data_IF_778714584045
#
_entry.id   IF_778714584045
#
_cell.length_a   1.000
_cell.length_b   1.000
_cell.length_c   1.000
_cell.angle_alpha   90.00
_cell.angle_beta   90.00
_cell.angle_gamma   90.00
#
_symmetry.space_group_name_H-M   'P 1'
#
loop_
_entity.id
_entity.type
_entity.pdbx_description
1 polymer ?
#
# COMPACT_ATOMS: atom_id res chain seq x y z
N UNK A 1 15.55 19.23 -1.00
CA UNK A 1 17.00 19.21 -1.69
C UNK A 1 17.52 20.10 -2.27
N UNK A 2 17.64 21.14 -2.90
CA UNK A 2 17.68 22.40 -3.15
C UNK A 2 18.65 23.22 -2.37
N UNK A 3 17.93 23.16 -0.90
CA UNK A 3 18.48 23.66 0.10
C UNK A 3 20.15 23.65 0.39
N UNK A 4 19.54 22.15 0.91
CA UNK A 4 20.95 21.57 1.79
C UNK A 4 22.21 21.17 0.02
N UNK A 5 22.23 21.43 -0.77
CA UNK A 5 22.80 21.20 -1.85
C UNK A 5 23.70 22.57 -1.63
N UNK A 6 22.73 23.72 -1.33
CA UNK A 6 23.42 25.01 -1.27
C UNK A 6 24.27 24.80 0.27
N UNK A 7 23.37 24.71 1.02
CA UNK A 7 24.56 24.33 2.52
C UNK A 7 25.45 23.48 2.27
N UNK A 8 25.74 22.75 1.45
CA UNK A 8 27.16 21.87 1.69
C UNK A 8 28.21 22.72 0.47
N UNK A 9 27.39 23.29 -0.23
CA UNK A 9 28.63 24.57 -0.90
C UNK A 9 28.73 25.40 -0.53
N UNK A 10 28.17 25.85 0.34
CA UNK A 10 28.89 26.99 1.13
C UNK A 10 29.66 26.45 2.06
N UNK A 11 29.28 25.09 2.65
CA UNK A 11 30.07 24.39 3.68
C UNK A 11 32.22 23.69 2.69
N UNK A 12 31.53 24.01 1.98
CA UNK A 12 33.01 23.12 1.16
C UNK A 12 34.00 24.57 0.78
N UNK A 13 33.28 25.20 0.31
CA UNK A 13 33.88 27.29 -0.02
C UNK A 13 34.26 27.35 1.35
N UNK A 14 33.50 27.56 2.28
CA UNK A 14 34.10 27.91 3.69
C UNK A 14 35.30 27.11 3.98
N UNK A 15 35.24 26.13 3.83
CA UNK A 15 36.85 25.05 3.81
C UNK A 15 37.50 25.49 3.54
N UNK A 16 37.63 25.95 2.32
CA UNK A 16 38.62 26.39 1.11
C UNK A 16 38.89 27.54 1.62
N UNK A 17 38.20 28.35 2.05
CA UNK A 17 38.35 29.60 2.78
C UNK A 17 39.35 30.00 3.76
N UNK A 18 38.78 29.02 5.09
CA UNK A 18 39.73 28.80 6.34
C UNK A 18 40.76 28.17 6.10
N UNK A 19 40.80 27.56 5.13
CA UNK A 19 41.99 26.61 4.49
C UNK A 19 43.55 27.84 4.04
N UNK A 20 42.93 28.32 3.31
CA UNK A 20 43.30 29.67 2.48
C UNK A 20 43.98 30.99 3.54
N UNK A 21 43.03 31.68 4.45
CA UNK A 21 43.36 31.86 5.58
C UNK A 21 44.21 31.99 6.79
N UNK A 22 44.49 30.35 7.09
CA UNK A 22 45.42 29.31 8.05
C UNK A 22 46.82 29.76 7.01
N UNK A 23 46.81 29.55 6.11
CA UNK A 23 48.41 28.98 4.93
C UNK A 23 48.92 30.58 4.99
N UNK A 24 47.83 31.66 5.10
CA UNK A 24 48.39 32.71 5.38
C UNK A 24 49.21 33.19 6.22
N UNK A 25 47.99 33.03 7.53
CA UNK A 25 48.23 33.31 8.72
C UNK A 25 49.75 32.43 9.39
N UNK A 26 49.39 31.17 9.21
CA UNK A 26 51.09 30.55 9.55
C UNK A 26 52.16 31.33 8.87
N UNK A 27 52.14 31.71 7.41
CA UNK A 27 53.48 32.23 6.74
C UNK A 27 53.61 33.28 7.51
N UNK A 28 52.38 34.44 7.96
CA UNK A 28 52.51 35.92 8.45
C UNK A 28 53.13 35.69 9.93
N UNK A 29 52.38 34.41 10.27
CA UNK A 29 52.95 34.27 11.77
C UNK A 29 54.61 33.91 11.74
N UNK A 30 55.37 33.26 11.10
CA UNK A 30 56.32 32.80 11.19
C UNK A 30 57.73 33.87 10.53
N UNK A 31 57.12 34.74 9.69
CA UNK A 31 57.59 35.48 9.12
C UNK A 31 57.46 36.87 9.86
N UNK A 32 56.83 36.90 11.30
CA UNK A 32 57.01 37.95 11.95
C UNK A 32 57.34 37.91 13.36
N UNK A 33 57.37 36.53 13.40
CA UNK A 33 58.29 36.09 14.54
C UNK A 33 60.21 36.17 14.59
N UNK A 34 60.29 35.36 12.79
CA UNK A 34 61.60 35.51 12.86
C UNK A 34 62.18 37.16 12.38
N UNK A 35 61.85 38.32 11.73
CA UNK A 35 61.36 39.19 12.05
C UNK A 35 61.86 39.79 13.39
N UNK A 36 60.78 39.80 14.36
CA UNK A 36 61.26 40.27 15.50
C UNK A 36 62.13 39.72 16.45
N UNK A 37 62.82 38.65 16.28
CA UNK A 37 63.48 37.71 16.66
C UNK A 37 64.84 38.32 15.86
N UNK A 38 64.96 38.38 14.23
CA UNK A 38 66.22 39.46 13.67
C UNK A 38 66.38 40.71 14.11
N UNK A 39 65.16 41.78 14.54
CA UNK A 39 65.42 43.21 15.15
C UNK A 39 65.84 42.86 16.64
N UNK A 40 65.58 41.94 17.43
CA UNK A 40 66.51 42.23 18.63
C UNK A 40 67.40 42.15 18.99
N UNK A 41 68.64 41.80 17.82
CA UNK A 41 69.72 41.71 17.75
C UNK A 41 70.29 43.02 16.96
N UNK A 42 69.55 44.05 16.37
CA UNK A 42 69.98 45.44 15.86
C UNK A 42 70.25 46.31 16.31
N UNK A 43 71.36 46.97 16.29
CA UNK A 43 72.10 48.42 16.84
C UNK A 43 70.62 49.52 16.70
N UNK A 44 69.99 49.52 16.17
CA UNK A 44 68.48 50.24 15.33
C UNK A 44 67.67 50.49 16.50
N UNK A 45 68.21 51.77 17.54
CA UNK A 45 66.85 51.86 18.80
C UNK A 45 65.41 51.69 18.46
N UNK A 46 64.89 51.97 17.78
CA UNK A 46 63.65 52.33 17.03
C UNK A 46 63.49 50.59 16.88
N UNK A 47 64.08 49.88 15.85
CA UNK A 47 63.41 48.69 15.34
C UNK A 47 63.80 47.27 17.25
N UNK A 48 64.69 47.67 17.75
CA UNK A 48 65.16 46.86 18.87
C UNK A 48 63.34 47.38 19.97
N UNK A 49 63.05 48.42 20.13
CA UNK A 49 62.06 48.92 21.12
C UNK A 49 60.43 47.59 20.42
N UNK A 50 60.57 47.70 18.78
CA UNK A 50 59.24 47.18 18.63
C UNK A 50 59.33 45.59 18.35
N UNK A 51 61.05 45.02 18.29
CA UNK A 51 61.02 43.95 18.48
C UNK A 51 60.02 42.59 18.98
N UNK A 52 60.03 42.64 20.62
CA UNK A 52 59.04 41.80 21.45
C UNK A 52 57.74 41.61 21.15
N UNK A 53 57.21 42.98 20.76
CA UNK A 53 55.85 42.95 20.54
C UNK A 53 55.57 42.40 19.12
N UNK A 54 56.18 42.53 17.97
CA UNK A 54 56.58 41.82 16.54
C UNK A 54 56.41 40.05 16.99
N UNK A 55 57.38 40.00 17.64
CA UNK A 55 57.61 38.47 18.52
C UNK A 55 56.33 38.09 18.78
N UNK A 56 55.95 38.66 19.57
CA UNK A 56 54.96 37.91 20.37
C UNK A 56 53.18 38.06 19.39
N UNK A 57 53.17 39.28 18.90
CA UNK A 57 52.06 38.94 17.68
C UNK A 57 52.42 38.13 16.73
N UNK A 58 53.46 37.11 16.42
CA UNK A 58 53.90 36.33 16.06
C UNK A 58 53.17 35.44 16.26
N UNK A 59 53.10 35.02 17.28
CA UNK A 59 53.58 33.56 18.33
C UNK A 59 51.88 33.60 18.44
N UNK A 60 51.53 34.56 18.67
CA UNK A 60 50.23 34.79 19.35
C UNK A 60 49.24 34.15 18.03
N UNK A 61 49.57 34.79 16.82
CA UNK A 61 48.69 34.59 15.77
C UNK A 61 49.16 32.66 14.96
N UNK A 62 50.28 32.16 15.35
CA UNK A 62 50.63 30.68 15.23
C UNK A 62 50.07 29.71 16.30
N UNK A 63 49.69 30.51 17.47
CA UNK A 63 48.86 29.32 18.45
C UNK A 63 47.33 29.63 18.18
N UNK A 64 46.76 30.73 17.64
CA UNK A 64 45.15 31.05 16.86
C UNK A 64 44.93 30.21 15.74
N UNK A 65 45.97 30.13 14.73
CA UNK A 65 45.74 29.46 13.83
C UNK A 65 45.95 27.74 14.03
N UNK A 66 46.74 27.16 14.45
CA UNK A 66 46.44 26.25 15.41
C UNK A 66 45.59 25.52 16.08
N UNK A 67 44.86 26.37 16.88
CA UNK A 67 43.95 26.23 17.58
C UNK A 67 42.24 26.15 16.79
N UNK A 68 41.97 26.98 15.95
CA UNK A 68 41.30 27.08 14.75
C UNK A 68 41.56 25.55 14.02
N UNK A 69 42.73 25.13 13.97
CA UNK A 69 42.69 23.96 12.84
C UNK A 69 42.12 22.64 13.47
N UNK A 70 42.59 22.78 14.93
CA UNK A 70 41.51 22.15 15.79
C UNK A 70 40.29 21.59 16.12
N UNK A 71 39.37 23.04 15.28
CA UNK A 71 38.77 22.87 15.89
C UNK A 71 37.71 23.38 14.20
N UNK A 72 38.52 23.18 13.42
CA UNK A 72 37.78 23.45 11.74
C UNK A 72 37.99 22.27 11.06
N UNK A 73 38.79 21.51 11.56
CA UNK A 73 39.68 20.21 10.82
C UNK A 73 37.96 19.73 10.24
N UNK A 74 38.42 18.78 9.25
CA UNK A 74 37.76 18.11 8.12
C UNK A 74 36.85 17.00 8.84
N UNK A 75 36.84 16.95 9.96
CA UNK A 75 35.42 15.86 10.66
C UNK A 75 34.73 16.29 10.90
N UNK A 76 34.49 17.70 11.27
CA UNK A 76 33.10 18.17 11.49
C UNK A 76 32.42 17.94 10.22
N UNK A 77 32.97 18.43 9.03
CA UNK A 77 32.40 18.68 8.06
C UNK A 77 32.31 16.93 7.08
N UNK A 78 33.00 16.27 7.46
CA UNK A 78 33.06 14.28 6.99
C UNK A 78 31.95 13.90 7.77
N UNK A 79 31.88 13.97 9.30
CA UNK A 79 30.75 13.41 10.19
C UNK A 79 29.66 13.81 9.39
N UNK A 80 29.28 15.06 9.55
CA UNK A 80 27.91 15.91 9.05
C UNK A 80 27.51 14.98 7.65
N UNK A 81 28.58 14.91 6.84
CA UNK A 81 28.05 14.34 4.94
C UNK A 81 27.94 13.07 5.28
N UNK A 82 28.96 12.55 6.65
CA UNK A 82 28.40 10.32 6.84
C UNK A 82 26.78 10.55 7.69
N UNK A 83 27.24 11.32 8.37
CA UNK A 83 25.49 11.71 9.24
C UNK A 83 24.34 11.76 8.32
N UNK A 84 24.41 12.67 7.20
CA UNK A 84 23.52 12.56 6.12
C UNK A 84 22.98 11.81 5.49
N UNK A 85 24.20 11.23 4.78
CA UNK A 85 24.51 9.43 4.12
C UNK A 85 23.47 8.47 5.06
N UNK A 86 23.86 8.34 6.44
CA UNK A 86 23.13 7.79 7.18
C UNK A 86 21.86 7.75 7.26
N UNK A 87 21.43 9.31 7.48
CA UNK A 87 19.93 9.76 7.74
C UNK A 87 18.77 9.43 6.78
N UNK A 88 19.41 9.67 5.57
CA UNK A 88 19.11 9.27 3.74
C UNK A 88 19.25 7.32 3.70
N UNK A 89 20.01 6.98 4.17
CA UNK A 89 20.28 5.54 4.25
C UNK A 89 19.12 4.69 5.36
N UNK A 90 18.78 5.18 6.56
CA UNK A 90 17.95 5.14 7.40
C UNK A 90 16.30 5.17 6.76
N UNK A 91 16.10 6.81 6.23
CA UNK A 91 14.83 6.57 5.81
C UNK A 91 14.37 5.58 4.74
N UNK A 92 15.28 5.26 3.55
CA UNK A 92 15.05 4.23 2.83
C UNK A 92 14.88 3.12 3.39
N UNK A 93 15.72 2.41 4.37
CA UNK A 93 15.30 1.67 5.16
C UNK A 93 14.18 1.04 5.80
N UNK A 94 13.82 2.54 6.80
CA UNK A 94 12.38 2.91 7.07
C UNK A 94 11.59 2.32 6.08
N UNK A 95 11.24 3.01 5.11
CA UNK A 95 10.42 2.95 4.01
C UNK A 95 10.04 1.27 3.65
N UNK A 96 10.74 0.42 3.06
CA UNK A 96 11.24 -0.56 3.15
C UNK A 96 10.44 -1.28 3.97
N UNK A 97 10.80 -1.48 5.00
CA UNK A 97 10.15 -1.97 6.27
C UNK A 97 8.77 -1.57 6.35
N UNK A 98 8.07 -0.46 6.28
CA UNK A 98 6.95 -0.41 6.49
C UNK A 98 5.66 -0.84 5.27
N UNK A 99 6.59 -0.87 4.16
CA UNK A 99 6.04 -1.78 2.80
C UNK A 99 6.29 -3.56 3.23
N UNK A 100 7.62 -3.57 3.35
CA UNK A 100 7.28 -5.11 3.82
C UNK A 100 6.36 -5.59 4.89
N UNK A 101 6.01 -4.80 5.97
CA UNK A 101 5.33 -4.93 7.32
C UNK A 101 4.01 -4.68 6.80
N UNK A 102 3.47 -3.88 5.45
CA UNK A 102 2.32 -3.54 5.28
C UNK A 102 2.01 -5.25 4.58
N UNK A 103 2.50 -5.58 3.80
CA UNK A 103 2.68 -6.58 2.23
C UNK A 103 2.59 -8.08 3.60
N UNK A 104 3.38 -8.28 4.58
CA UNK A 104 2.96 -8.88 5.40
C UNK A 104 1.89 -8.85 6.30
N UNK A 105 1.32 -7.82 6.34
CA UNK A 105 -0.38 -7.97 6.79
C UNK A 105 -1.35 -8.71 6.13
N UNK A 106 -1.14 -8.03 4.70
CA UNK A 106 -1.86 -8.76 3.90
C UNK A 106 -2.26 -9.74 3.10
N UNK A 107 -0.77 -10.58 2.75
CA UNK A 107 -0.79 -11.91 3.04
C UNK A 107 -1.33 -12.74 4.46
N UNK A 108 -0.59 -12.35 5.80
CA UNK A 108 -1.52 -13.10 6.77
C UNK A 108 -2.98 -13.08 6.73
N UNK A 109 -3.60 -12.12 6.48
CA UNK A 109 -4.71 -11.88 6.37
C UNK A 109 -5.60 -12.44 5.04
N UNK A 110 -4.74 -12.52 3.94
CA UNK A 110 -5.43 -13.61 3.19
C UNK A 110 -5.11 -14.96 3.43
N UNK A 111 -3.98 -15.50 4.04
CA UNK A 111 -3.58 -17.12 4.74
C UNK A 111 -5.05 -17.07 5.67
N UNK A 112 -5.25 -16.15 6.68
CA UNK A 112 -6.30 -16.58 7.89
C UNK A 112 -7.70 -16.81 7.28
N UNK A 113 -8.06 -15.60 6.17
CA UNK A 113 -9.78 -15.96 5.54
C UNK A 113 -9.48 -17.32 4.97
N UNK A 114 -8.25 -17.60 3.67
CA UNK A 114 -8.25 -18.90 3.16
C UNK A 114 -8.74 -20.28 4.34
N UNK A 115 -7.78 -19.88 5.30
CA UNK A 115 -8.22 -21.05 6.31
C UNK A 115 -9.42 -20.61 6.69
N UNK A 116 -10.27 -19.82 7.01
CA UNK A 116 -11.37 -19.70 7.64
C UNK A 116 -12.44 -20.14 6.45
N UNK A 117 -12.36 -19.94 5.21
CA UNK A 117 -13.22 -20.92 4.02
C UNK A 117 -13.43 -22.01 4.26
N UNK A 118 -11.94 -22.70 3.64
CA UNK A 118 -11.71 -24.10 4.42
C UNK A 118 -12.35 -24.76 5.24
N UNK A 119 -12.57 -23.96 6.37
CA UNK A 119 -12.98 -25.14 7.68
C UNK A 119 -14.65 -24.89 7.40
N UNK A 120 -15.00 -24.03 6.85
CA UNK A 120 -16.47 -23.80 6.44
C UNK A 120 -16.76 -25.02 4.80
N UNK A 121 -16.03 -25.06 4.39
CA UNK A 121 -15.88 -26.40 3.33
C UNK A 121 -15.57 -27.62 4.08
N UNK A 122 -15.09 -27.87 5.20
CA UNK A 122 -14.77 -28.87 6.17
C UNK A 122 -15.96 -29.49 6.92
N UNK A 123 -16.62 -28.37 7.30
CA UNK A 123 -17.83 -28.49 7.91
C UNK A 123 -18.97 -29.09 6.98
N UNK A 124 -18.70 -28.18 5.77
CA UNK A 124 -20.02 -28.67 4.71
C UNK A 124 -19.98 -30.22 4.52
N UNK A 125 -18.32 -30.44 4.22
CA UNK A 125 -18.23 -31.83 3.94
C UNK A 125 -18.93 -32.63 5.35
N UNK A 126 -18.14 -32.44 6.27
CA UNK A 126 -18.62 -33.45 7.68
C UNK A 126 -20.19 -33.58 8.03
N UNK A 127 -21.24 -32.93 7.74
CA UNK A 127 -22.45 -32.92 7.65
C UNK A 127 -23.45 -33.44 7.23
N UNK A 128 -23.92 -34.66 7.71
CA UNK A 128 -24.71 -35.49 7.08
C UNK A 128 -25.59 -35.37 6.36
N UNK A 129 -26.38 -34.48 6.66
CA UNK A 129 -27.20 -33.57 5.50
C UNK A 129 -27.00 -31.87 5.93
N UNK A 130 -27.17 -31.59 4.69
CA UNK A 130 -27.24 -29.41 4.77
C UNK A 130 -28.66 -29.23 4.07
N UNK A 131 -29.43 -28.81 5.60
CA UNK A 131 -30.36 -28.03 5.24
C UNK A 131 -30.61 -26.74 4.71
N UNK A 132 -31.54 -26.01 4.25
CA UNK A 132 -31.26 -24.79 3.48
C UNK A 132 -31.14 -23.85 4.96
N UNK A 133 -31.37 -23.70 5.87
CA UNK A 133 -30.72 -22.69 7.33
C UNK A 133 -29.50 -22.78 7.14
N UNK A 134 -28.90 -24.13 6.78
CA UNK A 134 -27.26 -24.46 7.39
C UNK A 134 -26.86 -23.88 6.11
N UNK A 135 -27.01 -24.04 5.17
CA UNK A 135 -26.68 -23.59 3.61
C UNK A 135 -26.50 -21.88 3.79
N UNK A 136 -27.77 -21.23 4.17
CA UNK A 136 -27.53 -19.91 4.29
C UNK A 136 -26.48 -19.61 5.77
N UNK A 137 -26.71 -20.20 6.46
CA UNK A 137 -25.87 -19.90 7.40
C UNK A 137 -24.37 -20.00 7.32
N UNK A 138 -23.72 -20.75 6.32
CA UNK A 138 -22.62 -20.92 6.03
C UNK A 138 -21.81 -20.23 4.46
N UNK A 139 -23.39 -19.38 4.03
CA UNK A 139 -22.61 -18.51 2.88
C UNK A 139 -22.88 -16.87 3.36
N UNK A 140 -23.54 -17.09 5.05
CA UNK A 140 -23.55 -15.64 5.28
C UNK A 140 -22.15 -15.41 6.18
N UNK A 141 -21.67 -16.70 7.39
CA UNK A 141 -20.33 -16.83 7.73
C UNK A 141 -19.44 -16.05 6.64
N UNK A 142 -19.30 -17.21 5.52
CA UNK A 142 -18.30 -16.46 4.00
C UNK A 142 -18.28 -15.27 4.03
N UNK A 143 -18.99 -14.93 3.87
CA UNK A 143 -19.07 -12.98 3.09
C UNK A 143 -18.49 -12.40 4.96
N UNK A 144 -19.41 -13.15 5.41
CA UNK A 144 -18.71 -12.50 7.54
C UNK A 144 -17.04 -12.15 7.42
N UNK A 145 -16.92 -13.59 6.97
CA UNK A 145 -14.99 -13.26 6.74
C UNK A 145 -14.54 -12.66 5.92
N UNK A 146 -15.15 -12.61 4.65
CA UNK A 146 -14.33 -11.65 4.02
C UNK A 146 -14.59 -9.85 4.31
N UNK A 147 -16.07 -9.76 4.78
CA UNK A 147 -15.98 -8.54 5.65
C UNK A 147 -15.19 -8.08 6.62
N UNK A 148 -14.91 -9.30 7.95
CA UNK A 148 -13.93 -8.61 9.06
C UNK A 148 -12.28 -8.76 8.36
N UNK A 149 -12.08 -9.04 7.59
CA UNK A 149 -10.50 -8.72 6.73
C UNK A 149 -10.76 -7.55 5.69
N UNK A 150 -12.01 -7.68 5.54
CA UNK A 150 -11.64 -6.37 4.11
C UNK A 150 -10.69 -4.82 4.24
N UNK A 151 -10.74 -4.52 5.76
CA UNK A 151 -9.49 -3.33 5.80
C UNK A 151 -8.01 -3.92 5.32
N UNK A 152 -7.89 -5.19 5.20
CA UNK A 152 -6.58 -5.11 5.54
C UNK A 152 -6.17 -5.78 4.18
N UNK A 153 -7.30 -6.66 3.17
CA UNK A 153 -7.11 -7.31 1.92
C UNK A 153 -7.24 -6.14 0.83
N UNK A 154 -8.09 -5.78 1.29
CA UNK A 154 -8.53 -4.61 0.02
C UNK A 154 -8.55 -3.14 0.27
N UNK A 155 -8.12 -2.74 1.32
CA UNK A 155 -7.85 -1.17 1.74
C UNK A 155 -8.85 -0.58 2.65
N UNK A 156 -10.24 -1.43 2.61
CA UNK A 156 -11.56 -0.89 2.96
C UNK A 156 -11.15 0.19 4.25
N UNK A 157 -11.28 1.15 4.38
CA UNK A 157 -11.60 1.72 5.87
C UNK A 157 -12.73 2.12 6.35
N UNK A 158 -13.05 3.42 5.72
CA UNK A 158 -14.99 3.92 5.91
C UNK A 158 -15.51 3.84 4.94
N UNK A 159 -15.03 3.08 3.66
CA UNK A 159 -15.96 3.02 2.31
C UNK A 159 -16.81 2.48 2.43
N UNK A 160 -17.90 2.67 2.08
CA UNK A 160 -19.11 2.43 1.90
C UNK A 160 -18.82 0.93 0.57
N UNK A 161 -18.93 -0.46 1.41
CA UNK A 161 -18.74 -1.52 0.84
C UNK A 161 -19.70 -2.33 0.77
N UNK A 162 -19.76 -3.52 -0.15
CA UNK A 162 -21.01 -4.72 -0.41
C UNK A 162 -19.97 -5.31 -1.38
N UNK A 163 -20.26 -6.58 -0.51
CA UNK A 163 -19.45 -7.72 -0.50
C UNK A 163 -20.96 -8.97 -0.73
N UNK A 164 -21.47 -9.40 -1.91
CA UNK A 164 -22.36 -10.50 -2.30
C UNK A 164 -21.91 -11.45 -2.81
N UNK A 165 -22.69 -13.03 -2.49
CA UNK A 165 -22.47 -13.83 -3.22
C UNK A 165 -23.60 -14.14 -3.80
N UNK A 166 -23.82 -14.42 -5.33
CA UNK A 166 -25.31 -15.09 -5.87
C UNK A 166 -24.64 -16.47 -6.60
N UNK A 167 -25.70 -17.18 -6.45
CA UNK A 167 -25.87 -18.48 -6.70
C UNK A 167 -27.04 -18.18 -8.26
N UNK A 168 -26.14 -19.30 -9.29
CA UNK A 168 -27.09 -19.24 -10.16
C UNK A 168 -28.60 -20.26 -9.78
N UNK A 169 -29.49 -19.95 -10.07
CA UNK A 169 -31.03 -20.36 -9.95
C UNK A 169 -31.33 -21.06 -11.25
N UNK A 170 -31.49 -22.23 -11.45
CA UNK A 170 -31.72 -22.92 -13.04
C UNK A 170 -33.00 -22.58 -13.33
N UNK A 171 -33.98 -22.52 -12.00
CA UNK A 171 -35.56 -22.81 -12.54
C UNK A 171 -36.08 -21.32 -13.09
N UNK A 172 -35.22 -20.27 -12.37
CA UNK A 172 -35.52 -18.78 -12.52
C UNK A 172 -34.90 -18.23 -13.69
N UNK A 173 -33.53 -18.90 -14.21
CA UNK A 173 -32.76 -18.48 -15.06
C UNK A 173 -31.97 -17.57 -14.75
N UNK A 174 -31.78 -16.48 -13.27
CA UNK A 174 -31.12 -15.87 -12.47
C UNK A 174 -30.29 -15.72 -11.29
N UNK A 175 -29.38 -15.14 -11.10
CA UNK A 175 -28.36 -15.07 -10.01
C UNK A 175 -29.40 -14.56 -8.99
N UNK A 176 -29.35 -15.35 -8.01
CA UNK A 176 -30.02 -15.12 -6.91
C UNK A 176 -28.79 -14.43 -5.96
N UNK A 177 -29.07 -13.58 -4.96
CA UNK A 177 -27.92 -13.54 -3.65
C UNK A 177 -28.73 -14.53 -2.47
N UNK A 178 -27.60 -14.80 -2.33
CA UNK A 178 -27.50 -16.43 -1.26
C UNK A 178 -26.95 -15.60 0.14
N UNK A 179 -25.60 -14.51 -0.33
CA UNK A 179 -25.34 -13.98 1.20
C UNK A 179 -25.01 -12.49 0.83
N UNK A 180 -25.00 -11.18 1.64
CA UNK A 180 -24.68 -9.75 1.60
C UNK A 180 -23.67 -9.39 2.88
N UNK A 181 -23.11 -8.55 2.25
CA UNK A 181 -22.51 -7.31 3.39
C UNK A 181 -22.77 -6.17 3.06
N UNK A 182 -22.81 -5.37 3.67
CA UNK A 182 -22.88 -4.09 3.79
C UNK A 182 -22.54 -3.04 4.73
N UNK A 183 -21.80 -2.44 4.51
CA UNK A 183 -21.17 -1.23 5.89
C UNK A 183 -22.18 -0.88 6.27
N UNK A 184 -23.43 -0.55 5.70
CA UNK A 184 -24.64 0.38 6.76
C UNK A 184 -25.46 -0.70 6.81
N UNK A 185 -25.51 -0.70 8.21
CA UNK A 185 -26.99 -1.93 9.08
C UNK A 185 -28.29 -1.58 8.30
N UNK A 186 -28.69 -0.66 8.16
CA UNK A 186 -29.81 -0.23 7.46
C UNK A 186 -30.25 -0.80 5.60
N UNK A 187 -29.28 -1.12 5.19
CA UNK A 187 -28.38 -1.23 3.69
C UNK A 187 -28.97 -3.19 3.76
N UNK A 188 -28.25 -3.79 4.89
CA UNK A 188 -28.21 -4.88 4.84
C UNK A 188 -29.51 -5.93 4.72
N UNK A 189 -30.61 -5.15 5.55
CA UNK A 189 -32.21 -5.52 5.33
C UNK A 189 -32.86 -5.38 4.08
N UNK A 190 -32.17 -4.48 3.15
CA UNK A 190 -33.34 -4.10 1.56
C UNK A 190 -32.29 -5.33 1.00
N UNK A 191 -34.24 -5.50 0.30
CA UNK A 191 -33.92 -6.71 -0.48
C UNK A 191 -33.25 -6.61 -1.38
N UNK A 192 -32.06 -8.04 -1.62
CA UNK A 192 -31.41 -8.02 -2.74
C UNK A 192 -31.70 -8.52 -4.41
N UNK A 193 -31.45 -7.47 -5.27
CA UNK A 193 -31.71 -7.54 -6.87
C UNK A 193 -31.47 -8.95 -6.98
N UNK A 194 -31.83 -9.65 -8.10
CA UNK A 194 -31.57 -10.88 -8.64
C UNK A 194 -30.90 -10.28 -10.12
N UNK A 195 -30.25 -11.02 -10.82
CA UNK A 195 -29.64 -10.28 -12.24
C UNK A 195 -29.82 -11.71 -13.25
N UNK A 196 -30.29 -11.42 -14.48
CA UNK A 196 -30.56 -12.57 -15.61
C UNK A 196 -28.60 -12.50 -15.95
N UNK A 197 -28.20 -13.64 -16.86
CA UNK A 197 -27.02 -13.36 -17.64
C UNK A 197 -26.61 -12.31 -18.51
N UNK A 198 -26.03 -11.63 -18.64
CA UNK A 198 -25.59 -10.11 -18.96
C UNK A 198 -26.10 -9.15 -18.18
N UNK A 199 -26.96 -8.82 -17.76
CA UNK A 199 -27.56 -7.96 -16.47
C UNK A 199 -26.69 -7.14 -15.30
N UNK A 200 -26.28 -6.03 -15.83
CA UNK A 200 -24.99 -4.77 -14.71
C UNK A 200 -23.99 -6.03 -14.93
N UNK A 201 -22.89 -5.94 -14.02
CA UNK A 201 -21.77 -6.39 -13.11
C UNK A 201 -21.84 -7.48 -13.38
N UNK A 202 -22.69 -7.71 -12.25
CA UNK A 202 -23.34 -9.35 -11.81
C UNK A 202 -23.36 -10.49 -13.07
N UNK A 203 -24.27 -10.13 -13.99
CA UNK A 203 -25.07 -10.70 -14.92
C UNK A 203 -23.94 -10.94 -16.07
N UNK A 204 -22.91 -9.92 -16.34
CA UNK A 204 -22.26 -9.78 -17.37
C UNK A 204 -20.89 -10.70 -16.85
N UNK A 205 -20.44 -10.84 -15.79
CA UNK A 205 -19.12 -11.61 -14.99
C UNK A 205 -19.69 -13.02 -15.34
N UNK A 206 -20.91 -13.14 -14.85
CA UNK A 206 -21.54 -14.41 -14.95
C UNK A 206 -21.46 -15.26 -16.35
N UNK A 207 -21.67 -14.17 -17.40
CA UNK A 207 -21.85 -14.18 -19.12
C UNK A 207 -20.96 -15.07 -19.57
N UNK A 208 -19.86 -13.72 -18.94
CA UNK A 208 -18.51 -13.55 -20.20
C UNK A 208 -17.81 -14.84 -19.70
N UNK A 209 -18.01 -15.48 -18.67
CA UNK A 209 -17.51 -16.44 -17.54
C UNK A 209 -15.81 -15.63 -17.19
N UNK A 210 -15.58 -14.37 -17.13
CA UNK A 210 -14.11 -13.87 -16.59
C UNK A 210 -15.01 -13.07 -15.76
N UNK A 211 -13.84 -12.35 -15.06
CA UNK A 211 -13.68 -11.44 -13.96
C UNK A 211 -13.68 -9.85 -14.62
N UNK A 212 -14.64 -9.20 -13.80
CA UNK A 212 -15.13 -7.57 -14.37
C UNK A 212 -14.00 -6.94 -13.38
N UNK A 213 -13.74 -6.09 -13.51
CA UNK A 213 -12.61 -5.31 -12.55
C UNK A 213 -12.85 -3.82 -13.16
N UNK A 214 -13.01 -3.04 -12.20
CA UNK A 214 -13.70 -1.88 -13.11
C UNK A 214 -13.25 -0.84 -11.86
N UNK A 215 -11.98 -0.03 -11.51
CA UNK A 215 -11.11 1.27 -10.94
C UNK A 215 -12.57 2.42 -10.66
N UNK A 216 -13.07 3.25 -11.62
CA UNK A 216 -13.70 3.88 -11.32
C UNK A 216 -15.09 4.04 -12.37
N UNK A 217 -16.42 3.56 -11.81
CA UNK A 217 -17.48 3.32 -12.83
C UNK A 217 -17.99 4.67 -12.81
N UNK A 218 -17.83 5.61 -12.51
CA UNK A 218 -18.08 7.43 -12.89
C UNK A 218 -17.63 7.25 -14.21
N UNK A 219 -16.68 6.98 -14.92
CA UNK A 219 -15.73 6.89 -16.38
C UNK A 219 -17.36 6.48 -17.44
N UNK A 220 -17.83 7.76 -18.38
CA UNK A 220 -18.68 7.48 -19.21
C UNK A 220 -18.74 5.79 -20.11
N UNK A 221 -17.33 5.89 -20.71
CA UNK A 221 -17.25 4.39 -21.21
C UNK A 221 -17.19 3.24 -20.49
N UNK A 222 -16.86 3.43 -19.52
CA UNK A 222 -17.39 2.16 -18.45
C UNK A 222 -18.74 1.89 -17.61
N UNK A 223 -19.39 2.93 -17.37
CA UNK A 223 -20.80 3.29 -16.83
C UNK A 223 -21.92 2.43 -17.82
N UNK A 224 -21.80 2.80 -19.24
CA UNK A 224 -22.54 2.17 -20.23
C UNK A 224 -22.27 0.73 -19.93
N UNK A 225 -21.00 0.28 -19.55
CA UNK A 225 -20.96 -1.17 -20.00
C UNK A 225 -21.31 -2.09 -18.61
N UNK A 226 -21.09 -1.51 -17.33
CA UNK A 226 -21.98 -1.70 -15.93
C UNK A 226 -23.05 -2.00 -15.50
N UNK A 227 -23.88 -0.45 -16.18
CA UNK A 227 -24.79 -0.19 -15.67
C UNK A 227 -25.89 -1.53 -15.53
N UNK A 228 -26.86 -1.20 -14.27
CA UNK A 228 -28.17 -2.41 -14.19
C UNK A 228 -29.35 -1.75 -15.58
N UNK A 229 -30.17 -2.35 -15.92
CA UNK A 229 -31.07 -2.25 -16.58
C UNK A 229 -32.05 -1.22 -15.86
N UNK A 230 -32.46 -0.18 -16.78
CA UNK A 230 -33.94 0.52 -16.39
C UNK A 230 -34.11 0.26 -14.89
N UNK A 231 -35.10 -0.99 -14.98
CA UNK A 231 -36.12 -1.49 -14.10
C UNK A 231 -35.05 -1.27 -12.46
N UNK A 232 -34.14 -1.73 -12.32
CA UNK A 232 -33.04 -2.09 -11.28
C UNK A 232 -32.39 -0.97 -11.59
N UNK A 233 -32.11 -0.36 -11.71
CA UNK A 233 -31.21 0.98 -11.62
C UNK A 233 -31.65 1.85 -10.40
N UNK A 234 -30.82 2.33 -9.59
CA UNK A 234 -31.33 3.03 -8.61
C UNK A 234 -30.01 4.50 -8.59
N UNK A 235 -30.32 5.89 -8.63
CA UNK A 235 -29.76 6.78 -8.62
C UNK A 235 -28.33 6.48 -7.65
N UNK A 236 -28.60 6.06 -6.27
CA UNK A 236 -27.75 6.49 -5.45
C UNK A 236 -26.58 5.02 -5.48
N UNK A 237 -27.02 4.27 -6.71
CA UNK A 237 -25.48 3.29 -6.97
C UNK A 237 -24.32 3.68 -7.75
N UNK A 238 -24.35 5.38 -8.82
CA UNK A 238 -23.73 5.72 -8.94
C UNK A 238 -22.29 6.33 -8.18
N UNK A 239 -23.12 6.66 -6.73
CA UNK A 239 -21.90 6.76 -5.79
C UNK A 239 -21.69 5.79 -4.40
N UNK A 240 -22.15 4.60 -4.87
CA UNK A 240 -21.90 3.62 -3.96
C UNK A 240 -21.26 2.25 -4.32
N UNK A 241 -21.21 2.59 -5.44
CA UNK A 241 -20.51 1.17 -6.23
C UNK A 241 -19.63 2.09 -7.98
N UNK A 242 -18.61 2.81 -6.84
CA UNK A 242 -17.44 3.50 -7.83
C UNK A 242 -16.43 2.46 -8.00
N UNK A 243 -15.78 2.10 -7.02
CA UNK A 243 -15.26 0.55 -7.77
C UNK A 243 -15.67 -0.97 -7.97
N UNK A 244 -15.58 -1.63 -8.37
CA UNK A 244 -16.05 -3.26 -8.43
C UNK A 244 -15.48 -4.66 -9.05
N UNK A 245 -15.09 -5.61 -8.45
CA UNK A 245 -14.99 -6.40 -8.68
C UNK A 245 -15.98 -7.65 -8.99
N UNK A 246 -16.37 -8.22 -9.66
CA UNK A 246 -17.63 -9.34 -9.90
C UNK A 246 -16.27 -10.55 -10.83
N UNK A 247 -16.34 -11.45 -10.01
CA UNK A 247 -15.71 -12.97 -9.76
C UNK A 247 -16.36 -13.85 -9.93
N UNK A 248 -16.77 -14.77 -11.17
CA UNK A 248 -17.39 -16.29 -11.58
C UNK A 248 -16.96 -16.66 -10.28
N UNK A 249 -18.21 -17.79 -9.93
CA UNK A 249 -17.87 -18.79 -8.77
C UNK A 249 -17.76 -20.19 -9.48
N UNK A 250 -16.84 -20.65 -10.03
CA UNK A 250 -16.70 -21.30 -10.84
C UNK A 250 -15.43 -22.56 -10.16
N UNK A 251 -15.84 -23.91 -10.63
CA UNK A 251 -14.54 -25.59 -10.75
C UNK A 251 -14.07 -25.30 -12.24
N UNK A 252 -14.56 -24.71 -13.20
CA UNK A 252 -14.60 -24.99 -14.82
C UNK A 252 -15.09 -24.21 -15.13
N UNK A 253 -14.31 -23.15 -15.68
CA UNK A 253 -14.32 -22.00 -16.15
C UNK A 253 -15.40 -21.63 -17.13
N UNK A 254 -15.53 -22.66 -17.79
CA UNK A 254 -16.95 -22.80 -18.34
C UNK A 254 -18.27 -22.88 -18.53
N UNK A 255 -17.97 -23.25 -16.85
CA UNK A 255 -19.77 -23.03 -16.21
C UNK A 255 -19.48 -22.37 -15.11
N UNK A 256 -19.91 -21.04 -14.82
CA UNK A 256 -20.10 -20.96 -13.15
C UNK A 256 -21.19 -21.38 -12.62
N UNK A 257 -21.09 -21.37 -11.25
CA UNK A 257 -21.83 -21.69 -10.64
C UNK A 257 -22.92 -20.58 -9.65
N UNK A 258 -21.96 -19.49 -10.15
CA UNK A 258 -22.76 -17.79 -9.61
C UNK A 258 -21.20 -16.84 -9.20
N UNK A 259 -21.80 -15.79 -8.82
CA UNK A 259 -20.70 -14.43 -8.97
C UNK A 259 -20.16 -14.19 -7.45
N UNK A 260 -19.28 -13.66 -6.91
CA UNK A 260 -18.85 -13.08 -5.78
C UNK A 260 -18.49 -12.01 -6.81
N UNK A 261 -19.38 -10.93 -5.73
CA UNK A 261 -18.66 -9.40 -5.74
C UNK A 261 -18.03 -8.81 -4.88
N UNK A 262 -17.53 -7.54 -4.93
CA UNK A 262 -16.96 -6.61 -3.74
C UNK A 262 -16.88 -5.57 -5.04
N UNK A 263 -17.83 -4.71 -4.06
CA UNK A 263 -17.92 -2.95 -4.14
C UNK A 263 -17.58 -1.97 -3.43
N UNK A 264 -16.73 -0.90 -4.16
CA UNK A 264 -16.45 0.07 -3.36
C UNK A 264 -17.16 2.21 -3.07
N UNK A 265 -17.75 2.71 -2.73
CA UNK A 265 -17.64 4.29 -3.13
C UNK A 265 -16.53 4.89 -3.24
N UNK A 266 -15.58 4.41 -3.27
CA UNK A 266 -14.16 4.87 -3.38
C UNK A 266 -13.72 4.44 -4.72
N UNK A 267 -13.02 5.31 -5.89
CA UNK A 267 -11.96 4.82 -6.87
C UNK A 267 -10.89 3.97 -6.72
N UNK A 268 -10.38 3.06 -7.38
CA UNK A 268 -9.22 2.58 -7.58
C UNK A 268 -8.63 1.25 -6.28
N UNK A 269 -9.83 1.03 -6.08
CA UNK A 269 -9.82 -0.20 -5.05
C UNK A 269 -9.39 -1.55 -5.68
N UNK A 270 -10.12 -1.82 -6.93
CA UNK A 270 -9.89 -2.62 -7.79
C UNK A 270 -9.27 -2.75 -9.14
N UNK A 271 -8.30 -3.25 -9.58
CA UNK A 271 -7.47 -2.10 -10.26
C UNK A 271 -7.04 -3.87 -11.92
N UNK A 272 -6.81 -3.97 -12.69
CA UNK A 272 -6.50 -4.95 -13.44
C UNK A 272 -5.20 -4.92 -13.70
N UNK A 273 -4.37 -5.63 -13.53
CA UNK A 273 -2.74 -6.28 -14.12
C UNK A 273 -2.23 -5.55 -14.82
N UNK A 274 -2.96 -5.37 -15.95
CA UNK A 274 -2.60 -4.56 -17.63
C UNK A 274 -2.47 -2.91 -17.16
N UNK A 275 -3.17 -2.55 -16.06
CA UNK A 275 -3.20 -0.66 -15.92
C UNK A 275 -2.13 -0.22 -14.77
N UNK A 276 -1.97 -1.23 -14.16
CA UNK A 276 -0.41 -0.88 -13.45
C UNK A 276 0.59 -0.42 -13.59
N UNK A 277 0.76 1.11 -13.17
CA UNK A 277 1.75 1.62 -13.05
C UNK A 277 2.86 1.19 -12.13
N UNK A 278 4.22 1.29 -11.72
CA UNK A 278 4.81 1.49 -10.47
C UNK A 278 4.54 2.09 -9.43
N UNK A 279 3.11 2.37 -9.40
CA UNK A 279 2.54 3.34 -8.27
C UNK A 279 2.25 2.12 -7.18
N UNK A 280 2.70 2.29 -5.98
CA UNK A 280 2.80 1.73 -4.77
C UNK A 280 1.29 1.24 -4.25
N UNK A 281 -0.43 2.65 -4.44
CA UNK A 281 -1.14 2.24 -4.41
C UNK A 281 -2.10 1.25 -5.48
N UNK A 282 -1.66 1.29 -6.63
CA UNK A 282 -1.99 0.42 -7.91
C UNK A 282 -1.40 -1.37 -7.53
N UNK A 283 -0.14 -1.11 -7.08
CA UNK A 283 -0.06 -2.75 -6.89
C UNK A 283 -0.79 -3.48 -5.47
N UNK A 284 -0.80 -2.45 -4.76
CA UNK A 284 -2.06 -3.63 -3.63
C UNK A 284 -3.31 -3.31 -3.75
N UNK A 285 -4.30 -2.83 -5.10
CA UNK A 285 -5.33 -2.98 -5.33
C UNK A 285 -5.15 -4.31 -6.79
N UNK A 286 -3.95 -4.69 -6.67
CA UNK A 286 -3.90 -6.24 -7.60
C UNK A 286 -3.45 -7.14 -6.59
N UNK A 287 -3.50 -7.06 -5.71
CA UNK A 287 -3.57 -8.65 -4.53
C UNK A 287 -4.85 -8.68 -4.20
N UNK A 288 -5.82 -7.29 -4.05
CA UNK A 288 -7.03 -7.48 -3.74
C UNK A 288 -8.11 -8.15 -4.94
N UNK A 289 -7.89 -8.06 -6.11
CA UNK A 289 -8.62 -8.39 -7.03
C UNK A 289 -8.03 -10.15 -7.20
N UNK A 290 -6.43 -10.38 -6.64
CA UNK A 290 -5.73 -11.93 -6.51
C UNK A 290 -6.90 -13.12 -5.44
N UNK A 291 -6.63 -12.14 -4.33
CA UNK A 291 -7.73 -12.46 -2.96
C UNK A 291 -8.67 -12.91 -3.09
N UNK A 292 -9.68 -12.03 -4.66
CA UNK A 292 -10.68 -12.19 -4.87
C UNK A 292 -11.05 -13.19 -5.25
N UNK A 293 -10.27 -13.72 -6.57
CA UNK A 293 -10.36 -15.01 -6.87
C UNK A 293 -10.18 -16.36 -6.23
N UNK A 294 -8.69 -16.18 -4.93
CA UNK A 294 -9.06 -17.62 -4.97
C UNK A 294 -9.91 -17.61 -3.41
N UNK A 295 -10.65 -16.28 -3.36
CA UNK A 295 -12.13 -16.38 -2.87
C UNK A 295 -12.87 -17.08 -3.24
N UNK A 296 -12.69 -16.64 -4.60
CA UNK A 296 -14.39 -17.47 -5.39
C UNK A 296 -14.09 -18.96 -5.41
N UNK A 297 -12.81 -19.30 -5.79
CA UNK A 297 -12.65 -20.65 -6.14
C UNK A 297 -13.15 -21.51 -4.62
N UNK A 298 -12.50 -20.86 -3.81
CA UNK A 298 -13.04 -21.98 -2.60
C UNK A 298 -14.40 -21.50 -2.60
N UNK A 299 -15.61 -20.40 -2.41
CA UNK A 299 -16.44 -20.58 -2.45
C UNK A 299 -16.90 -21.64 -3.56
N UNK A 300 -16.40 -21.58 -5.01
CA UNK A 300 -17.26 -22.89 -5.58
C UNK A 300 -17.02 -24.12 -5.13
N UNK A 301 -15.84 -24.53 -4.28
CA UNK A 301 -15.61 -25.62 -3.34
C UNK A 301 -17.10 -25.91 -2.51
N UNK A 302 -17.01 -25.10 -1.76
CA UNK A 302 -18.13 -25.10 -0.80
C UNK A 302 -19.73 -24.99 -1.66
N UNK A 303 -20.21 -24.10 -2.63
CA UNK A 303 -20.67 -24.33 -3.25
C UNK A 303 -21.35 -25.46 -4.35
N UNK A 304 -20.14 -26.19 -4.37
CA UNK A 304 -20.45 -27.22 -5.15
C UNK A 304 -20.86 -28.74 -4.33
N UNK A 305 -20.27 -28.63 -2.85
CA UNK A 305 -20.54 -29.49 -2.05
C UNK A 305 -22.00 -29.00 -1.68
N UNK A 306 -22.39 -28.09 -1.24
CA UNK A 306 -23.85 -27.76 -0.70
C UNK A 306 -24.81 -28.47 -1.70
N UNK A 307 -24.59 -28.08 -3.23
CA UNK A 307 -25.70 -28.06 -3.95
C UNK A 307 -25.39 -29.70 -4.48
N UNK A 308 -24.52 -30.67 -4.40
CA UNK A 308 -24.73 -32.52 -4.10
C UNK A 308 -25.54 -32.67 -2.98
N UNK A 309 -25.35 -32.06 -1.70
CA UNK A 309 -25.90 -32.79 -0.68
C UNK A 309 -27.20 -32.64 -0.91
N UNK A 310 -27.64 -31.34 -1.42
CA UNK A 310 -28.87 -31.19 -1.50
C UNK A 310 -30.07 -31.72 -2.90
N UNK A 311 -29.24 -31.67 -3.78
CA UNK A 311 -29.73 -32.99 -4.81
C UNK A 311 -30.10 -34.75 -4.19
N UNK A 312 -29.08 -34.83 -3.84
CA UNK A 312 -29.00 -36.33 -3.23
C UNK A 312 -29.84 -36.36 -2.00
N UNK A 313 -30.71 -35.64 -1.42
CA UNK A 313 -31.56 -35.67 -0.17
C UNK A 313 -32.90 -35.36 -1.09
N UNK A 314 -33.14 -34.74 -2.49
CA UNK A 314 -34.33 -34.60 -2.85
C UNK A 314 -34.68 -36.20 -4.05
N UNK A 315 -33.87 -36.54 -4.41
CA UNK A 315 -33.82 -38.05 -4.83
C UNK A 315 -34.20 -39.07 -4.19
N UNK A 316 -33.99 -38.92 -2.85
CA UNK A 316 -34.36 -39.72 -2.13
C UNK A 316 -35.75 -39.72 -1.30
N UNK A 317 -36.36 -38.61 -1.79
CA UNK A 317 -37.68 -38.27 -1.21
C UNK A 317 -38.84 -38.91 -2.24
N UNK A 318 -38.23 -38.84 -3.55
CA UNK A 318 -39.11 -39.19 -5.03
C UNK A 318 -39.12 -40.87 -5.40
N UNK A 319 -38.58 -41.42 -4.54
CA UNK A 319 -38.02 -42.63 -4.47
C UNK A 319 -39.53 -43.69 -3.50
N UNK A 320 -39.89 -43.28 -2.59
CA UNK A 320 -40.90 -43.53 -1.25
C UNK A 320 -42.40 -43.02 -1.64
#
# INVERSE_FOLDING_TARGET
MKTIEHVTGYLDSLSLSVKTLRLVALVVGVGMSAVGYYFRGSEHPILSENADTIWLVGLSMLLLANLVLVFVDKQSVELLKSLHAKETEVEATEQTVSELSHDNTTLTAWLALTKLLSELTDQAMAADTVDRETTIRLYKAAVEFIAEYKGRLFGFNDDYANIAIYEFDQSRGELVCVACYRTRPSDAEVEHRSWKPGEGHVGKAYELQTELVCSDARVPDVSAWISAPPEKFREEDTNRYVSLAAIPIALEAERPLGVVIMTSSEPYRFVNFQQVDDDPLMQRAKYSVAALQDIAAQIAQLMFILRSKRNNQEGETDDK
#
